data_IF_404962908121
#
_entry.id   IF_404962908121
#
_cell.length_a   1.000
_cell.length_b   1.000
_cell.length_c   1.000
_cell.angle_alpha   90.00
_cell.angle_beta   90.00
_cell.angle_gamma   90.00
#
_symmetry.space_group_name_H-M   'P 1'
#
loop_
_entity.id
_entity.type
_entity.pdbx_description
1 polymer ?
#
# COMPACT_ATOMS: atom_id res chain seq x y z
N UNK A 1 9.10 -12.00 87.74
CA UNK A 1 7.83 -11.80 87.32
C UNK A 1 7.59 -11.89 85.81
N UNK A 2 7.17 -13.35 85.10
CA UNK A 2 5.79 -13.83 84.71
C UNK A 2 4.65 -12.43 85.45
N UNK A 3 4.20 -12.51 83.52
CA UNK A 3 2.96 -13.26 83.26
C UNK A 3 2.99 -13.01 81.49
N UNK A 4 3.02 -14.66 80.86
CA UNK A 4 2.24 -15.01 80.13
C UNK A 4 1.29 -13.98 79.20
N UNK A 5 1.18 -14.68 78.06
CA UNK A 5 0.29 -15.77 77.60
C UNK A 5 0.12 -15.65 76.07
N UNK A 6 0.28 -15.87 75.46
CA UNK A 6 -0.51 -16.77 73.97
C UNK A 6 -0.82 -15.87 72.96
N UNK A 7 -1.04 -16.89 71.69
CA UNK A 7 -1.53 -16.27 70.13
C UNK A 7 -0.28 -15.37 69.31
N UNK A 8 0.34 -16.18 68.65
CA UNK A 8 -0.26 -16.93 67.34
C UNK A 8 1.31 -17.55 67.27
N UNK A 9 0.96 -19.30 67.49
CA UNK A 9 1.55 -20.05 65.69
C UNK A 9 0.53 -19.70 64.70
N UNK A 10 1.61 -19.78 63.66
CA UNK A 10 0.52 -19.66 62.48
C UNK A 10 0.52 -18.48 61.23
N UNK A 11 1.99 -18.00 61.66
CA UNK A 11 2.23 -16.71 60.26
C UNK A 11 3.83 -17.47 59.66
N UNK A 12 4.22 -18.46 60.13
CA UNK A 12 5.47 -18.80 59.40
C UNK A 12 5.58 -19.83 58.71
N UNK A 13 4.54 -20.51 57.72
CA UNK A 13 4.50 -21.55 56.73
C UNK A 13 3.61 -20.65 55.81
N UNK A 14 3.66 -19.72 55.30
CA UNK A 14 2.84 -18.61 54.47
C UNK A 14 3.90 -17.71 53.35
N UNK A 15 5.36 -18.17 53.87
CA UNK A 15 6.30 -17.36 53.15
C UNK A 15 7.40 -17.84 51.69
N UNK A 16 6.61 -19.52 51.26
CA UNK A 16 7.18 -19.66 50.67
C UNK A 16 6.71 -20.12 49.15
N UNK A 17 5.58 -19.37 49.27
CA UNK A 17 4.87 -18.97 47.77
C UNK A 17 5.95 -18.34 46.90
N UNK A 18 7.29 -19.00 46.31
CA UNK A 18 7.70 -18.72 45.25
C UNK A 18 6.59 -18.67 44.29
N UNK A 19 6.31 -17.44 44.06
CA UNK A 19 5.64 -17.19 42.52
C UNK A 19 6.06 -16.98 41.53
N UNK A 20 6.68 -18.41 41.14
CA UNK A 20 7.69 -18.38 39.92
C UNK A 20 6.27 -17.91 38.97
N UNK A 21 6.12 -16.80 38.25
CA UNK A 21 5.51 -16.14 37.43
C UNK A 21 6.52 -16.71 36.26
N UNK A 22 6.10 -17.77 35.63
CA UNK A 22 6.73 -18.44 34.55
C UNK A 22 5.74 -17.53 33.69
N UNK A 23 6.53 -16.54 33.11
CA UNK A 23 6.16 -14.77 32.32
C UNK A 23 6.38 -16.41 31.09
N UNK A 24 5.24 -17.17 30.80
CA UNK A 24 4.57 -17.45 29.67
C UNK A 24 4.55 -16.15 28.49
N UNK A 25 5.93 -15.66 27.93
CA UNK A 25 5.83 -14.88 26.76
C UNK A 25 5.47 -15.56 25.92
N UNK A 26 3.86 -15.73 25.69
CA UNK A 26 3.85 -16.45 23.90
C UNK A 26 4.33 -15.39 23.48
N UNK A 27 5.12 -16.58 22.23
CA UNK A 27 6.19 -15.65 21.37
C UNK A 27 5.08 -14.74 20.77
N UNK A 28 4.89 -13.29 21.04
CA UNK A 28 4.35 -12.81 20.30
C UNK A 28 4.29 -13.21 18.45
N UNK A 29 3.35 -14.10 17.47
CA UNK A 29 3.94 -14.18 16.75
C UNK A 29 4.88 -13.27 15.86
N UNK A 30 5.83 -12.98 15.48
CA UNK A 30 6.57 -12.24 14.86
C UNK A 30 5.81 -11.42 13.69
N UNK A 31 5.30 -10.61 13.64
CA UNK A 31 4.50 -9.57 12.79
C UNK A 31 5.20 -9.94 11.49
N UNK A 32 4.14 -10.97 10.63
CA UNK A 32 4.58 -10.95 9.56
C UNK A 32 4.68 -9.83 8.28
N UNK A 33 6.32 -10.02 8.11
CA UNK A 33 6.63 -8.65 7.21
C UNK A 33 6.17 -8.83 5.99
N UNK A 34 4.94 -8.20 5.65
CA UNK A 34 4.07 -8.74 4.24
C UNK A 34 5.15 -7.81 3.13
N UNK A 35 5.75 -9.04 2.49
CA UNK A 35 6.60 -9.07 1.81
C UNK A 35 5.50 -8.15 0.14
N UNK A 36 6.44 -7.24 -0.47
CA UNK A 36 6.14 -6.46 -1.60
C UNK A 36 6.84 -7.54 -2.52
N UNK A 37 5.85 -7.44 -3.50
CA UNK A 37 6.49 -8.17 -4.78
C UNK A 37 5.57 -7.58 -6.03
N UNK A 38 6.52 -7.66 -6.99
CA UNK A 38 6.32 -7.37 -8.47
C UNK A 38 6.62 -8.22 -9.43
N UNK A 39 5.53 -8.43 -10.41
CA UNK A 39 6.07 -9.28 -11.12
C UNK A 39 7.56 -8.71 -12.26
N UNK A 40 7.95 -10.36 -12.45
CA UNK A 40 9.15 -10.14 -13.32
C UNK A 40 9.22 -9.77 -14.41
N UNK A 41 10.11 -9.98 -15.59
CA UNK A 41 10.03 -9.50 -16.93
C UNK A 41 8.90 -10.44 -17.82
N UNK A 42 8.62 -11.48 -17.24
CA UNK A 42 7.53 -12.71 -17.74
C UNK A 42 6.27 -12.25 -17.15
N UNK A 43 5.61 -11.49 -16.72
CA UNK A 43 4.80 -11.34 -15.79
C UNK A 43 4.08 -12.41 -14.86
N UNK A 44 5.47 -13.26 -14.51
CA UNK A 44 5.05 -14.11 -13.10
C UNK A 44 5.39 -13.28 -11.67
N UNK A 45 4.48 -13.35 -10.91
CA UNK A 45 5.05 -13.33 -9.39
C UNK A 45 5.61 -14.41 -8.54
N UNK A 46 6.65 -14.25 -8.31
CA UNK A 46 6.88 -15.52 -7.13
C UNK A 46 7.40 -14.79 -6.07
N UNK A 47 6.65 -16.03 -5.10
CA UNK A 47 6.56 -16.05 -3.87
C UNK A 47 7.09 -17.37 -3.40
N UNK A 48 7.95 -16.76 -2.29
CA UNK A 48 9.09 -18.16 -1.61
C UNK A 48 7.96 -17.92 -0.33
N UNK A 49 7.58 -18.93 0.37
CA UNK A 49 6.93 -19.22 1.48
C UNK A 49 7.24 -20.45 2.09
N UNK A 50 7.10 -20.74 3.70
CA UNK A 50 7.03 -21.96 4.21
C UNK A 50 5.83 -22.13 5.08
N UNK A 51 5.47 -23.76 5.20
CA UNK A 51 4.25 -24.26 5.86
C UNK A 51 4.53 -25.75 6.45
N UNK A 52 3.53 -25.80 6.78
CA UNK A 52 3.55 -27.35 7.79
C UNK A 52 4.00 -28.56 6.74
N UNK A 53 4.92 -29.26 6.37
CA UNK A 53 5.29 -30.59 5.26
C UNK A 53 3.79 -31.13 5.53
N UNK A 54 3.47 -31.85 4.02
CA UNK A 54 2.46 -32.54 3.77
C UNK A 54 0.92 -32.01 3.82
N UNK A 55 0.79 -30.50 4.64
CA UNK A 55 -0.57 -29.72 4.61
C UNK A 55 -0.59 -29.39 3.40
N UNK A 56 -0.97 -29.11 2.49
CA UNK A 56 -1.31 -28.44 1.36
C UNK A 56 -2.08 -27.16 1.79
N UNK A 57 -1.16 -26.04 1.34
CA UNK A 57 -1.50 -24.58 1.39
C UNK A 57 -2.57 -24.14 0.37
N UNK A 58 -3.12 -22.90 0.67
CA UNK A 58 -3.75 -21.98 0.00
C UNK A 58 -3.42 -20.89 -0.15
N UNK A 59 -2.91 -20.20 -1.39
CA UNK A 59 -2.43 -19.03 -1.83
C UNK A 59 -3.63 -18.28 -2.71
N UNK A 60 -3.96 -17.46 -2.51
CA UNK A 60 -5.45 -16.74 -2.69
C UNK A 60 -4.70 -15.33 -3.27
N UNK A 61 -4.81 -14.55 -4.55
CA UNK A 61 -4.76 -13.63 -5.00
C UNK A 61 -5.69 -13.05 -5.24
N UNK A 62 -6.25 -12.18 -5.00
CA UNK A 62 -7.69 -11.25 -4.55
C UNK A 62 -7.23 -9.68 -5.11
N UNK A 63 -8.05 -9.16 -6.21
CA UNK A 63 -7.71 -7.49 -6.28
C UNK A 63 -9.37 -7.29 -6.73
N UNK A 64 -9.70 -5.83 -6.39
CA UNK A 64 -10.73 -5.62 -7.08
C UNK A 64 -10.91 -4.32 -7.92
N UNK A 65 -11.24 -4.99 -9.18
CA UNK A 65 -10.79 -3.95 -10.03
C UNK A 65 -11.66 -2.62 -10.51
N UNK A 66 -11.85 -1.55 -11.19
CA UNK A 66 -12.34 -0.68 -11.13
C UNK A 66 -13.18 -1.15 -12.72
N UNK A 67 -14.61 -1.40 -12.65
CA UNK A 67 -15.61 -1.32 -13.76
C UNK A 67 -16.30 -0.51 -14.27
N UNK A 68 -15.60 0.13 -15.43
CA UNK A 68 -15.88 1.23 -16.08
C UNK A 68 -17.04 1.06 -16.96
N UNK A 69 -17.52 -0.23 -17.69
CA UNK A 69 -18.65 0.00 -18.51
C UNK A 69 -19.48 -1.21 -18.42
N UNK A 70 -20.36 -1.90 -18.95
CA UNK A 70 -21.13 -2.81 -18.61
C UNK A 70 -20.57 -4.05 -18.53
N UNK A 71 -19.26 -4.39 -18.80
CA UNK A 71 -18.52 -5.82 -18.69
C UNK A 71 -17.22 -5.27 -19.14
N UNK A 72 -16.27 -6.21 -18.45
CA UNK A 72 -14.88 -6.34 -18.45
C UNK A 72 -14.58 -7.71 -19.36
N UNK A 73 -13.06 -7.32 -19.77
CA UNK A 73 -12.82 -8.23 -20.41
C UNK A 73 -11.25 -8.85 -19.82
N UNK A 74 -10.84 -9.89 -19.31
CA UNK A 74 -9.57 -10.39 -18.99
C UNK A 74 -9.34 -11.00 -20.06
N UNK A 75 -7.95 -10.83 -20.50
CA UNK A 75 -7.00 -11.19 -21.61
C UNK A 75 -5.93 -12.13 -21.72
N UNK A 76 -5.86 -13.56 -21.41
CA UNK A 76 -4.67 -14.31 -21.20
C UNK A 76 -4.62 -14.39 -19.66
N UNK A 77 -5.79 -14.46 -19.10
CA UNK A 77 -5.80 -15.03 -17.93
C UNK A 77 -5.05 -16.75 -18.09
N UNK A 78 -3.76 -16.97 -17.33
CA UNK A 78 -3.25 -17.70 -17.10
C UNK A 78 -3.97 -18.50 -15.91
N UNK A 79 -4.11 -19.57 -16.00
CA UNK A 79 -4.72 -20.73 -14.75
C UNK A 79 -3.72 -21.91 -14.86
N UNK A 80 -2.87 -22.29 -13.42
CA UNK A 80 -1.93 -23.07 -13.11
C UNK A 80 -3.07 -24.14 -12.61
N UNK A 81 -2.44 -25.88 -12.63
CA UNK A 81 -2.87 -27.04 -12.12
C UNK A 81 -3.29 -26.70 -10.46
N UNK A 82 -4.13 -27.32 -10.29
CA UNK A 82 -4.53 -26.94 -8.92
C UNK A 82 -5.19 -26.03 -8.08
N UNK A 83 -5.94 -25.35 -9.00
CA UNK A 83 -6.66 -24.29 -9.03
C UNK A 83 -8.02 -24.22 -8.26
N UNK A 84 -8.33 -23.09 -7.74
CA UNK A 84 -9.75 -22.49 -8.20
C UNK A 84 -10.16 -21.25 -8.15
N UNK A 85 -10.38 -20.63 -9.28
CA UNK A 85 -11.40 -19.37 -9.50
C UNK A 85 -12.33 -19.00 -9.29
N UNK A 86 -12.54 -17.89 -9.00
CA UNK A 86 -13.74 -17.18 -9.06
C UNK A 86 -14.18 -15.64 -8.89
N UNK A 87 -14.92 -15.21 -8.89
CA UNK A 87 -15.79 -14.10 -9.30
C UNK A 87 -16.94 -13.51 -8.66
N UNK A 88 -16.87 -12.17 -7.90
CA UNK A 88 -17.52 -11.61 -7.38
C UNK A 88 -17.70 -10.06 -7.49
N UNK A 89 -18.85 -9.66 -8.16
CA UNK A 89 -19.43 -8.43 -8.24
C UNK A 89 -20.88 -7.76 -7.67
N UNK A 90 -20.89 -6.75 -7.27
CA UNK A 90 -21.94 -6.26 -6.35
C UNK A 90 -21.61 -4.51 -6.42
N UNK A 91 -22.44 -4.10 -6.30
CA UNK A 91 -23.66 -4.68 -6.27
C UNK A 91 -24.46 -4.50 -7.97
N UNK A 92 -25.14 -5.33 -8.40
CA UNK A 92 -25.51 -5.65 -10.01
C UNK A 92 -26.99 -5.76 -10.05
N UNK A 93 -27.03 -5.77 -11.19
CA UNK A 93 -29.03 -6.24 -11.42
C UNK A 93 -28.92 -7.41 -12.08
N UNK A 94 -27.69 -8.00 -13.16
CA UNK A 94 -27.57 -9.31 -14.04
C UNK A 94 -26.10 -9.42 -13.80
N UNK A 95 -25.76 -10.37 -14.09
CA UNK A 95 -24.49 -11.15 -13.90
C UNK A 95 -24.55 -12.50 -14.94
N UNK A 96 -23.40 -12.59 -15.56
CA UNK A 96 -22.71 -13.61 -16.82
C UNK A 96 -21.22 -13.82 -16.69
N UNK A 97 -20.81 -14.84 -16.83
CA UNK A 97 -19.19 -15.20 -17.33
C UNK A 97 -19.35 -15.86 -18.07
N UNK A 98 -18.35 -15.82 -19.28
CA UNK A 98 -18.01 -16.14 -20.64
C UNK A 98 -16.81 -16.38 -20.84
N UNK A 99 -16.29 -17.58 -21.07
CA UNK A 99 -14.80 -17.74 -22.06
C UNK A 99 -14.95 -17.84 -23.23
N UNK A 100 -13.59 -17.30 -24.07
CA UNK A 100 -13.59 -17.55 -25.10
C UNK A 100 -13.24 -18.70 -25.69
N UNK A 101 -13.45 -19.63 -26.89
CA UNK A 101 -13.20 -20.60 -27.23
C UNK A 101 -13.40 -20.52 -28.71
N UNK A 102 -12.89 -21.57 -29.59
CA UNK A 102 -12.71 -21.72 -30.88
C UNK A 102 -13.72 -22.55 -31.09
N UNK A 103 -15.02 -22.47 -32.14
CA UNK A 103 -16.29 -23.41 -32.38
C UNK A 103 -15.36 -24.02 -33.51
N UNK A 104 -16.57 -25.13 -33.87
CA UNK A 104 -16.05 -26.30 -35.04
C UNK A 104 -15.51 -25.67 -36.57
N UNK A 105 -15.97 -24.50 -36.69
CA UNK A 105 -15.39 -23.36 -37.83
C UNK A 105 -14.18 -22.83 -37.41
N UNK A 106 -13.30 -22.71 -35.99
CA UNK A 106 -12.22 -22.20 -36.05
C UNK A 106 -12.42 -20.37 -35.73
N UNK A 107 -13.71 -20.21 -35.58
CA UNK A 107 -14.36 -18.80 -34.83
C UNK A 107 -14.20 -18.27 -33.44
N UNK A 108 -13.65 -17.71 -33.07
CA UNK A 108 -13.62 -17.04 -31.51
C UNK A 108 -15.25 -16.66 -31.43
N UNK A 109 -15.34 -17.85 -30.46
CA UNK A 109 -17.02 -17.39 -29.82
C UNK A 109 -17.20 -17.39 -28.08
N UNK A 110 -18.28 -17.06 -27.32
CA UNK A 110 -17.96 -16.70 -26.02
C UNK A 110 -19.01 -17.36 -25.42
N UNK A 111 -18.52 -18.39 -24.74
CA UNK A 111 -18.91 -19.32 -24.41
C UNK A 111 -19.57 -19.26 -22.64
N UNK A 112 -20.58 -19.36 -22.23
CA UNK A 112 -20.89 -18.98 -21.30
C UNK A 112 -21.13 -19.61 -20.08
N UNK A 113 -20.59 -19.25 -19.30
CA UNK A 113 -20.08 -19.97 -17.99
C UNK A 113 -21.83 -20.29 -17.02
N UNK A 114 -21.84 -20.95 -16.03
CA UNK A 114 -23.10 -21.06 -14.83
C UNK A 114 -22.24 -20.44 -13.96
N UNK A 115 -23.40 -19.05 -13.90
CA UNK A 115 -23.14 -17.81 -12.42
C UNK A 115 -24.19 -17.91 -12.04
N UNK A 116 -23.95 -17.64 -10.65
CA UNK A 116 -25.24 -17.15 -9.66
C UNK A 116 -25.36 -16.03 -9.29
N UNK A 117 -27.05 -15.84 -8.87
CA UNK A 117 -26.84 -14.46 -8.49
C UNK A 117 -27.60 -14.29 -7.16
N UNK A 118 -27.19 -13.52 -5.83
CA UNK A 118 -27.88 -14.07 -4.44
C UNK A 118 -28.16 -12.03 -4.39
N UNK A 119 -29.15 -11.97 -4.28
CA UNK A 119 -29.83 -10.81 -4.19
C UNK A 119 -29.35 -9.58 -5.62
N UNK A 120 -28.12 -8.93 -4.90
CA UNK A 120 -27.36 -8.19 -5.93
C UNK A 120 -26.04 -8.52 -5.94
N UNK A 121 -25.87 -9.23 -5.99
CA UNK A 121 -24.55 -9.86 -5.60
C UNK A 121 -24.55 -11.24 -6.79
N UNK A 122 -23.65 -11.03 -8.03
CA UNK A 122 -23.44 -12.18 -8.90
C UNK A 122 -22.10 -12.80 -8.55
N UNK A 123 -21.66 -14.07 -8.26
CA UNK A 123 -21.11 -14.98 -8.39
C UNK A 123 -20.86 -15.91 -9.15
N UNK A 124 -19.14 -16.09 -9.74
CA UNK A 124 -18.98 -17.27 -10.62
C UNK A 124 -17.96 -18.18 -9.84
N UNK A 125 -17.85 -19.43 -9.48
CA UNK A 125 -16.50 -20.39 -8.68
C UNK A 125 -16.57 -21.28 -9.73
N UNK A 126 -15.20 -21.91 -10.19
CA UNK A 126 -15.15 -23.14 -10.84
C UNK A 126 -13.65 -23.30 -10.15
N UNK A 127 -13.61 -24.87 -9.68
CA UNK A 127 -12.06 -25.56 -9.10
C UNK A 127 -11.67 -26.53 -10.18
N UNK A 128 -10.66 -26.85 -10.26
CA UNK A 128 -9.91 -27.83 -11.23
C UNK A 128 -9.96 -27.55 -12.28
N UNK A 129 -10.04 -26.39 -13.09
CA UNK A 129 -9.90 -25.77 -14.43
C UNK A 129 -8.97 -26.23 -15.16
N UNK A 130 -8.61 -26.82 -16.74
CA UNK A 130 -7.66 -27.46 -16.69
C UNK A 130 -6.10 -26.14 -17.85
N UNK A 131 -5.52 -26.44 -16.91
CA UNK A 131 -4.17 -25.26 -16.76
C UNK A 131 -4.09 -25.10 -18.32
N UNK A 132 -4.07 -23.82 -18.29
CA UNK A 132 -3.97 -23.06 -19.79
C UNK A 132 -4.48 -21.56 -19.78
N UNK A 133 -4.19 -20.90 -20.64
CA UNK A 133 -4.51 -19.25 -20.99
C UNK A 133 -5.76 -19.13 -21.49
N UNK A 134 -6.39 -18.42 -21.09
CA UNK A 134 -7.97 -17.99 -21.28
C UNK A 134 -8.27 -16.79 -21.66
N UNK A 135 -9.43 -16.06 -22.29
CA UNK A 135 -9.78 -15.33 -22.04
C UNK A 135 -11.45 -15.25 -21.72
N UNK A 136 -11.19 -14.00 -20.60
CA UNK A 136 -12.59 -13.94 -19.57
C UNK A 136 -13.25 -13.07 -20.06
N UNK A 137 -14.55 -12.79 -20.02
CA UNK A 137 -15.55 -11.78 -20.06
C UNK A 137 -16.44 -11.89 -18.87
N UNK A 138 -17.03 -10.73 -18.76
CA UNK A 138 -17.54 -10.78 -17.37
C UNK A 138 -18.77 -9.62 -17.71
N UNK A 139 -19.73 -9.83 -18.08
CA UNK A 139 -21.12 -8.61 -18.16
C UNK A 139 -21.49 -8.95 -17.00
N UNK A 140 -21.81 -8.05 -16.29
CA UNK A 140 -22.39 -7.30 -15.17
C UNK A 140 -23.09 -5.81 -15.37
N UNK A 141 -24.25 -5.20 -15.80
CA UNK A 141 -24.35 -4.05 -16.40
C UNK A 141 -25.03 -3.28 -14.88
N UNK A 142 -25.17 -2.32 -14.73
CA UNK A 142 -25.05 -1.30 -13.67
C UNK A 142 -24.48 -1.33 -12.44
N UNK A 143 -24.57 -0.37 -11.30
CA UNK A 143 -23.94 0.66 -10.10
C UNK A 143 -22.75 0.03 -9.54
N UNK A 144 -21.98 -1.21 -9.91
CA UNK A 144 -20.77 -1.69 -9.55
C UNK A 144 -19.57 -1.04 -9.79
N UNK A 145 -19.19 0.07 -8.67
CA UNK A 145 -17.97 0.66 -8.78
C UNK A 145 -16.61 -0.56 -9.59
N UNK A 146 -16.72 -1.70 -8.63
CA UNK A 146 -15.54 -3.09 -9.00
C UNK A 146 -16.19 -4.18 -9.13
N UNK A 147 -15.48 -5.15 -9.28
CA UNK A 147 -15.38 -6.25 -9.59
C UNK A 147 -14.04 -6.95 -8.53
N UNK A 148 -14.20 -7.78 -7.67
CA UNK A 148 -13.86 -9.31 -6.95
C UNK A 148 -13.49 -10.15 -7.82
N UNK A 149 -12.07 -10.10 -8.38
CA UNK A 149 -11.61 -11.57 -8.89
C UNK A 149 -10.64 -12.51 -7.60
N UNK A 150 -10.44 -13.51 -7.67
CA UNK A 150 -9.79 -13.76 -6.49
C UNK A 150 -9.87 -15.59 -7.56
N UNK A 151 -8.38 -16.01 -7.79
CA UNK A 151 -7.99 -16.73 -8.01
C UNK A 151 -6.95 -17.59 -6.60
N UNK A 152 -7.30 -19.11 -6.79
CA UNK A 152 -6.35 -19.53 -5.18
C UNK A 152 -5.97 -20.83 -5.69
N UNK A 153 -4.93 -21.34 -6.06
CA UNK A 153 -3.65 -22.15 -6.16
C UNK A 153 -3.61 -23.12 -4.78
N UNK A 154 -3.25 -24.25 -4.89
CA UNK A 154 -3.27 -25.17 -3.85
C UNK A 154 -1.42 -25.71 -3.90
N UNK A 155 -1.04 -25.54 -3.06
CA UNK A 155 1.00 -25.95 -3.02
C UNK A 155 0.84 -26.61 -2.14
N UNK A 156 2.13 -28.00 -1.96
CA UNK A 156 2.46 -28.75 -1.17
C UNK A 156 3.69 -28.62 -0.90
N UNK A 157 4.21 -28.17 0.63
CA UNK A 157 5.59 -27.68 0.75
C UNK A 157 6.45 -28.61 0.51
N UNK A 158 7.64 -29.04 0.06
CA UNK A 158 9.14 -29.74 0.22
C UNK A 158 9.02 -30.20 2.02
N UNK A 159 10.05 -31.31 1.74
CA UNK A 159 10.70 -31.96 3.04
C UNK A 159 11.09 -31.43 4.07
N UNK A 160 11.54 -29.90 3.70
CA UNK A 160 12.07 -28.85 4.78
C UNK A 160 10.72 -27.67 4.82
N UNK A 161 9.77 -27.83 4.55
CA UNK A 161 8.60 -27.24 4.78
C UNK A 161 8.25 -26.37 4.00
N UNK A 162 9.20 -25.87 2.74
CA UNK A 162 9.55 -24.58 1.78
C UNK A 162 8.83 -25.21 0.92
N UNK A 163 7.96 -23.47 -0.24
CA UNK A 163 7.24 -23.82 -1.48
C UNK A 163 7.63 -22.44 -2.11
N UNK A 164 7.41 -23.06 -3.48
CA UNK A 164 7.58 -21.43 -4.60
C UNK A 164 6.62 -21.46 -5.27
N UNK A 165 5.56 -20.61 -4.96
CA UNK A 165 4.33 -20.00 -5.42
C UNK A 165 4.72 -18.85 -6.87
N UNK A 166 4.42 -19.78 -7.99
CA UNK A 166 4.22 -18.87 -9.31
C UNK A 166 2.94 -18.34 -9.70
N UNK A 167 2.82 -17.12 -9.53
CA UNK A 167 1.41 -16.34 -10.16
C UNK A 167 1.70 -15.69 -11.54
N UNK A 168 1.41 -16.06 -12.64
CA UNK A 168 1.00 -15.25 -14.36
C UNK A 168 0.44 -14.23 -13.77
N UNK A 169 0.68 -12.64 -14.08
CA UNK A 169 -0.52 -12.05 -13.50
C UNK A 169 -0.47 -11.42 -15.34
N UNK A 170 -0.40 -11.88 -16.42
CA UNK A 170 -1.15 -12.19 -17.73
C UNK A 170 -2.46 -12.05 -17.61
N UNK A 171 -3.33 -11.31 -18.25
CA UNK A 171 -5.00 -10.92 -18.64
C UNK A 171 -5.17 -10.35 -17.23
N UNK A 172 -4.57 -9.94 -16.36
CA UNK A 172 -5.11 -10.09 -15.18
C UNK A 172 -5.03 -8.50 -15.30
N UNK A 173 -6.01 -7.44 -14.89
CA UNK A 173 -5.67 -5.88 -14.66
C UNK A 173 -4.54 -5.48 -13.65
N UNK A 174 -4.14 -4.78 -13.64
CA UNK A 174 -3.47 -3.97 -12.91
C UNK A 174 -3.81 -3.32 -11.80
N UNK A 175 -2.80 -3.68 -10.43
CA UNK A 175 -3.70 -3.22 -8.88
C UNK A 175 -2.77 -3.64 -8.36
N UNK A 176 -3.22 -3.47 -6.61
CA UNK A 176 -2.61 -4.43 -5.31
C UNK A 176 -3.54 -5.75 -5.06
N UNK A 177 -2.81 -6.41 -5.20
CA UNK A 177 -3.14 -8.05 -5.03
C UNK A 177 -2.90 -8.33 -3.35
N UNK A 178 -3.86 -8.80 -2.82
CA UNK A 178 -3.50 -9.66 -1.40
C UNK A 178 -3.29 -10.98 -2.00
N UNK A 179 -2.04 -11.79 -1.42
CA UNK A 179 -1.75 -13.06 -0.90
C UNK A 179 -1.78 -13.63 -0.12
N UNK A 180 -2.91 -14.15 0.17
CA UNK A 180 -3.03 -14.96 1.55
C UNK A 180 -2.49 -16.44 1.94
N UNK A 181 -1.79 -17.00 2.75
CA UNK A 181 -1.60 -18.75 3.02
C UNK A 181 -2.70 -18.42 4.21
N UNK A 182 -3.80 -19.32 3.59
CA UNK A 182 -4.55 -19.99 4.82
C UNK A 182 -5.42 -19.06 5.28
N UNK A 183 -5.48 -18.32 4.37
CA UNK A 183 -6.83 -16.85 4.94
C UNK A 183 -5.75 -15.89 5.57
N UNK A 184 -4.61 -15.83 6.17
CA UNK A 184 -3.69 -14.80 6.43
C UNK A 184 -2.80 -14.04 5.70
N UNK A 185 -3.22 -12.74 5.53
CA UNK A 185 -2.05 -12.03 4.21
C UNK A 185 -0.69 -11.77 5.06
N UNK A 186 -0.02 -12.28 3.74
CA UNK A 186 1.30 -13.10 3.77
C UNK A 186 2.35 -11.78 2.91
N UNK A 187 1.56 -11.65 1.66
CA UNK A 187 2.45 -10.74 1.19
C UNK A 187 1.85 -9.91 0.18
N UNK A 188 2.04 -8.76 -0.61
CA UNK A 188 0.90 -8.00 -1.68
C UNK A 188 1.74 -8.03 -2.91
N UNK A 189 0.79 -8.22 -4.03
CA UNK A 189 1.70 -8.00 -5.46
C UNK A 189 1.17 -6.73 -6.17
N UNK A 190 2.24 -6.22 -6.59
CA UNK A 190 1.70 -4.96 -7.14
C UNK A 190 1.53 -5.33 -8.79
N UNK A 191 0.37 -5.82 -9.47
CA UNK A 191 0.74 -5.88 -11.18
C UNK A 191 0.30 -4.79 -12.28
N UNK A 192 1.25 -4.28 -12.63
CA UNK A 192 1.64 -3.18 -13.56
C UNK A 192 1.19 -1.71 -12.63
N UNK A 193 1.56 -1.65 -11.90
CA UNK A 193 2.03 -0.63 -10.97
C UNK A 193 3.45 -0.40 -10.05
N UNK A 194 3.85 0.85 -10.61
CA UNK A 194 4.82 1.68 -10.27
C UNK A 194 5.37 1.50 -8.96
N UNK A 195 6.43 0.55 -8.17
CA UNK A 195 6.38 0.99 -6.83
C UNK A 195 7.28 2.29 -6.33
N UNK A 196 7.36 2.84 -5.11
CA UNK A 196 8.28 3.81 -4.86
C UNK A 196 8.67 3.57 -3.66
N UNK A 197 9.83 3.68 -2.86
CA UNK A 197 10.06 3.41 -1.12
C UNK A 197 10.45 4.80 -0.74
N UNK A 198 10.02 5.03 0.03
CA UNK A 198 10.38 6.29 0.59
C UNK A 198 10.80 5.89 1.88
N UNK A 199 12.62 6.31 2.30
CA UNK A 199 12.69 5.92 3.36
C UNK A 199 12.61 7.20 4.46
N UNK A 200 12.42 7.09 5.51
CA UNK A 200 12.31 7.58 6.50
C UNK A 200 13.37 7.81 7.58
N UNK A 201 14.22 9.22 7.69
CA UNK A 201 14.86 9.05 8.90
C UNK A 201 14.15 9.94 10.34
N UNK A 202 15.40 9.34 11.25
CA UNK A 202 14.60 10.06 12.40
C UNK A 202 14.67 11.51 12.74
N UNK A 203 13.64 12.03 13.22
CA UNK A 203 12.92 13.47 13.34
C UNK A 203 12.35 13.82 12.26
N UNK A 204 12.76 14.45 11.35
CA UNK A 204 11.72 15.57 10.43
C UNK A 204 12.40 15.25 8.83
N UNK A 205 11.01 14.51 8.45
CA UNK A 205 11.30 14.51 6.88
C UNK A 205 10.29 15.13 6.05
N UNK A 206 10.93 15.62 4.85
CA UNK A 206 9.62 16.49 3.97
C UNK A 206 9.67 15.61 2.81
N UNK A 207 8.39 15.42 2.41
CA UNK A 207 8.07 13.68 1.97
C UNK A 207 6.79 14.89 0.71
N UNK A 208 7.04 13.49 -0.52
CA UNK A 208 5.91 13.79 -0.90
C UNK A 208 5.45 12.28 -1.99
N UNK A 209 4.19 12.31 -2.48
CA UNK A 209 4.07 10.93 -2.95
C UNK A 209 3.96 11.65 -4.79
N UNK A 210 5.28 10.70 -5.70
CA UNK A 210 5.16 10.86 -7.01
C UNK A 210 4.19 9.96 -7.58
N UNK A 211 3.48 9.40 -7.24
CA UNK A 211 2.45 8.05 -7.62
C UNK A 211 1.06 8.60 -7.42
N UNK A 212 0.23 8.27 -8.67
CA UNK A 212 -1.09 8.27 -7.93
C UNK A 212 -1.65 6.95 -7.70
N UNK A 213 -2.03 6.55 -6.32
CA UNK A 213 -1.94 5.28 -5.40
C UNK A 213 -3.78 5.18 -5.45
N UNK A 214 -3.93 3.83 -5.14
CA UNK A 214 -5.64 3.31 -5.36
C UNK A 214 -6.35 3.90 -4.20
N UNK A 215 -5.29 3.91 -3.18
CA UNK A 215 -5.39 4.35 -1.32
C UNK A 215 -5.00 5.62 -1.17
N UNK A 216 -5.59 6.75 -0.77
CA UNK A 216 -4.62 8.01 0.03
C UNK A 216 -4.60 7.85 1.35
N UNK A 217 -5.40 6.64 2.32
CA UNK A 217 -5.84 6.82 3.26
C UNK A 217 -4.52 6.75 4.21
N UNK A 218 -4.23 7.31 5.31
CA UNK A 218 -3.19 7.31 6.02
C UNK A 218 -2.24 5.69 6.35
N UNK A 219 -3.65 4.76 6.69
CA UNK A 219 -3.29 3.59 7.00
C UNK A 219 -3.04 2.54 6.08
N UNK A 220 -3.44 3.20 4.66
CA UNK A 220 -2.96 2.01 3.47
C UNK A 220 -1.50 2.91 2.96
N UNK A 221 -0.99 3.93 3.60
CA UNK A 221 0.58 4.17 2.85
C UNK A 221 0.78 3.59 4.29
N UNK A 222 0.96 3.63 5.31
CA UNK A 222 1.93 3.50 6.56
C UNK A 222 1.31 2.45 7.45
N UNK A 223 1.96 1.23 6.77
CA UNK A 223 2.19 -0.01 7.65
C UNK A 223 2.14 0.32 9.16
N UNK A 224 1.23 -0.23 10.07
CA UNK A 224 1.04 -0.31 11.36
C UNK A 224 2.00 0.06 12.62
N UNK A 225 3.31 -0.67 12.21
CA UNK A 225 4.68 -0.72 12.26
C UNK A 225 4.91 1.00 12.13
N UNK A 226 5.44 1.05 11.12
CA UNK A 226 5.94 2.24 10.69
C UNK A 226 4.99 4.02 11.34
N UNK A 227 4.02 3.81 10.99
CA UNK A 227 3.06 4.32 11.97
C UNK A 227 2.87 4.90 13.12
N UNK A 228 3.55 3.70 13.77
CA UNK A 228 3.41 3.59 15.64
C UNK A 228 4.99 4.59 15.67
N UNK A 229 5.90 4.70 14.72
CA UNK A 229 6.95 5.54 14.78
C UNK A 229 6.84 7.20 14.67
N UNK A 230 5.60 7.35 13.61
CA UNK A 230 4.85 8.62 13.43
C UNK A 230 4.37 9.22 14.48
N UNK A 231 4.98 10.73 14.87
CA UNK A 231 4.29 11.02 16.20
C UNK A 231 3.69 12.25 15.69
N UNK A 232 3.44 13.15 13.87
CA UNK A 232 3.18 14.14 13.59
C UNK A 232 3.60 14.00 12.15
N UNK A 233 2.20 14.96 11.57
CA UNK A 233 2.48 14.66 10.36
C UNK A 233 1.48 16.50 9.76
N UNK A 234 2.41 17.10 8.97
CA UNK A 234 1.74 18.25 8.96
C UNK A 234 1.67 18.79 7.14
N UNK A 235 0.77 19.77 7.12
CA UNK A 235 0.51 19.60 5.32
C UNK A 235 0.46 20.84 4.94
N UNK A 236 0.70 22.01 4.55
CA UNK A 236 0.42 23.27 4.17
C UNK A 236 -0.87 22.79 2.97
N UNK A 237 -2.11 23.47 3.40
CA UNK A 237 -3.00 23.62 2.72
C UNK A 237 -2.97 25.56 1.68
N UNK A 238 -2.88 25.49 0.51
CA UNK A 238 -2.36 26.19 -0.53
C UNK A 238 -3.51 27.18 -0.37
N UNK A 239 -4.30 27.00 -0.56
CA UNK A 239 -5.77 27.18 -1.25
C UNK A 239 -6.40 28.41 0.25
N UNK A 240 -5.86 27.92 1.05
CA UNK A 240 -6.00 28.85 2.54
C UNK A 240 -4.59 29.58 3.21
N UNK A 241 -3.70 29.11 2.42
CA UNK A 241 -2.56 29.51 3.08
C UNK A 241 -2.72 29.59 4.70
N UNK A 242 -2.85 28.02 4.98
CA UNK A 242 -2.79 27.71 6.51
C UNK A 242 -2.27 26.02 6.69
N UNK A 243 -1.91 25.79 7.63
CA UNK A 243 -1.62 24.32 8.33
C UNK A 243 -2.65 23.20 8.56
N UNK A 244 -2.08 22.03 7.84
CA UNK A 244 -3.40 21.09 8.41
C UNK A 244 -2.44 20.16 8.96
N UNK A 245 -2.94 19.15 10.27
CA UNK A 245 -2.88 18.09 10.88
C UNK A 245 -2.99 16.61 11.35
N UNK A 246 -1.87 16.51 11.33
CA UNK A 246 -2.39 14.76 11.97
C UNK A 246 -1.23 14.52 12.96
N UNK A 247 -1.85 13.61 14.03
CA UNK A 247 -1.17 13.12 15.77
C UNK A 247 -1.37 11.85 15.44
N UNK A 248 -0.61 10.78 16.01
CA UNK A 248 -1.24 9.42 16.60
C UNK A 248 -2.20 9.73 18.15
N UNK A 249 -1.65 10.64 18.56
CA UNK A 249 -2.16 11.10 19.76
C UNK A 249 -3.65 11.96 19.45
N UNK A 250 -4.64 11.28 19.60
CA UNK A 250 -5.81 11.93 19.44
C UNK A 250 -6.20 13.32 20.63
N UNK A 251 -5.28 12.86 21.42
CA UNK A 251 -5.88 14.36 22.52
C UNK A 251 -3.80 15.57 22.53
N UNK A 252 -3.61 15.27 21.35
CA UNK A 252 -2.93 16.21 20.69
C UNK A 252 -3.17 17.61 21.27
N UNK A 253 -2.66 18.64 21.04
CA UNK A 253 -3.57 20.06 21.43
C UNK A 253 -3.47 20.76 19.78
N UNK A 254 -2.46 20.00 18.90
CA UNK A 254 -3.08 20.79 17.66
C UNK A 254 -4.17 20.50 17.04
N UNK A 255 -4.91 19.05 17.41
CA UNK A 255 -5.63 18.80 16.53
C UNK A 255 -7.06 19.58 16.69
N UNK A 256 -7.40 20.35 17.91
CA UNK A 256 -8.75 21.20 18.17
C UNK A 256 -7.83 22.63 17.30
N UNK A 257 -7.08 22.89 16.88
CA UNK A 257 -7.17 23.90 15.89
C UNK A 257 -6.65 23.94 14.40
N UNK A 258 -6.59 22.87 14.07
CA UNK A 258 -5.99 22.68 12.39
C UNK A 258 -6.89 21.77 11.76
N UNK A 259 -7.22 21.34 10.99
CA UNK A 259 -8.07 20.83 10.05
C UNK A 259 -7.00 19.38 10.05
N UNK A 260 -8.19 18.03 9.93
CA UNK A 260 -7.11 17.18 10.55
C UNK A 260 -7.05 16.53 8.72
N UNK A 261 -5.78 15.90 8.59
CA UNK A 261 -5.33 15.29 7.52
C UNK A 261 -5.58 13.59 7.87
N UNK A 262 -6.70 12.91 7.01
CA UNK A 262 -6.73 11.55 6.59
C UNK A 262 -6.24 10.72 5.77
N UNK A 263 -6.26 11.85 4.23
CA UNK A 263 -5.50 11.21 3.30
C UNK A 263 -3.89 12.17 2.95
N UNK A 264 -2.97 11.63 2.28
CA UNK A 264 -1.87 12.32 1.48
C UNK A 264 -2.16 12.38 0.22
N UNK A 265 -2.26 13.48 -0.28
CA UNK A 265 -2.51 13.48 -2.10
C UNK A 265 -1.37 13.96 -2.75
N UNK A 266 -1.12 12.96 -3.21
CA UNK A 266 -0.32 12.92 -4.64
C UNK A 266 0.36 13.91 -4.85
N UNK A 267 1.56 14.35 -4.98
CA UNK A 267 2.44 15.40 -5.26
C UNK A 267 2.39 16.27 -4.47
N UNK A 268 1.20 16.76 -3.54
CA UNK A 268 1.31 17.19 -2.39
C UNK A 268 2.72 16.91 -1.33
N UNK A 269 3.32 17.65 -0.70
CA UNK A 269 4.45 17.86 0.22
C UNK A 269 4.24 17.63 1.39
N UNK A 270 4.46 16.68 2.36
CA UNK A 270 4.07 16.92 3.81
C UNK A 270 5.37 16.58 4.57
N UNK A 271 5.54 17.39 5.84
CA UNK A 271 6.38 16.84 6.97
C UNK A 271 6.27 16.11 7.66
N UNK A 272 6.67 15.00 7.79
CA UNK A 272 6.26 14.08 8.96
C UNK A 272 7.36 13.69 9.65
N UNK A 273 7.42 13.85 11.12
CA UNK A 273 8.41 13.77 12.14
C UNK A 273 8.26 12.09 12.55
N UNK A 274 9.32 11.73 12.71
CA UNK A 274 9.62 9.79 13.41
C UNK A 274 10.48 10.27 14.53
N UNK A 275 9.96 9.02 15.25
CA UNK A 275 10.66 8.78 16.39
C UNK A 275 11.40 7.23 15.94
N UNK A 276 12.82 7.28 15.02
CA UNK A 276 13.56 6.63 14.83
C UNK A 276 13.77 6.07 12.94
N UNK A 277 14.28 5.64 12.71
CA UNK A 277 14.37 5.02 10.77
C UNK A 277 13.17 3.89 10.73
N UNK A 278 12.60 4.26 9.39
CA UNK A 278 11.68 2.83 8.83
C UNK A 278 11.63 3.75 7.21
N UNK A 279 11.11 2.31 6.66
CA UNK A 279 11.01 2.62 5.36
C UNK A 279 9.65 2.17 4.80
N UNK A 280 8.80 3.02 3.79
CA UNK A 280 7.67 2.27 3.26
C UNK A 280 7.26 2.38 2.23
N UNK A 281 7.21 1.10 0.87
CA UNK A 281 6.92 1.10 -0.23
C UNK A 281 5.66 1.31 -0.48
N UNK A 282 5.36 2.12 -1.44
CA UNK A 282 3.55 2.50 -1.55
C UNK A 282 3.88 2.06 -3.40
N UNK A 283 2.64 2.18 -4.23
CA UNK A 283 2.55 1.70 -5.38
C UNK A 283 1.34 2.79 -5.90
N UNK A 284 1.56 2.52 -7.16
CA UNK A 284 0.27 3.40 -8.01
C UNK A 284 0.76 3.19 -9.48
N UNK A 285 -0.14 4.11 -10.05
CA UNK A 285 0.62 4.59 -11.69
C UNK A 285 1.17 6.01 -11.71
N UNK A 286 1.90 6.36 -12.71
CA UNK A 286 2.95 7.46 -12.94
C UNK A 286 1.36 8.62 -13.55
N UNK A 287 1.38 9.26 -13.13
CA UNK A 287 0.00 10.73 -13.19
C UNK A 287 0.18 10.75 -15.12
N UNK A 288 -1.15 10.78 -15.43
CA UNK A 288 -0.66 11.42 -17.21
C UNK A 288 -0.27 12.89 -17.62
N UNK A 289 -0.04 14.07 -16.41
CA UNK A 289 0.16 14.77 -16.63
C UNK A 289 1.82 15.37 -15.81
N UNK A 290 2.40 14.34 -15.22
CA UNK A 290 3.81 14.41 -15.40
C UNK A 290 4.94 14.78 -15.82
N UNK A 291 5.69 15.83 -15.80
CA UNK A 291 5.67 16.01 -14.34
C UNK A 291 5.28 17.18 -13.62
N UNK A 292 4.18 17.91 -13.99
CA UNK A 292 2.95 19.10 -13.86
C UNK A 292 2.94 18.63 -12.19
N UNK A 293 3.01 19.49 -11.44
CA UNK A 293 2.88 19.58 -10.02
C UNK A 293 1.10 19.34 -9.87
N UNK A 294 0.39 18.32 -8.65
CA UNK A 294 -0.70 17.94 -9.34
C UNK A 294 -1.39 18.95 -8.54
N UNK A 295 -1.22 19.66 -7.49
CA UNK A 295 -1.95 20.93 -6.66
C UNK A 295 -1.45 22.05 -7.70
N UNK A 296 -2.45 23.21 -8.32
CA UNK A 296 -2.58 23.91 -9.00
C UNK A 296 -1.90 25.27 -8.22
N UNK A 297 -0.63 25.39 -8.56
CA UNK A 297 0.43 26.37 -7.56
C UNK A 297 -0.10 28.16 -7.43
N UNK A 298 -0.44 28.63 -6.19
CA UNK A 298 -0.48 29.79 -5.82
C UNK A 298 0.52 30.90 -5.78
N UNK A 299 0.08 32.12 -5.97
CA UNK A 299 1.29 33.12 -5.57
C UNK A 299 1.74 32.51 -4.09
N UNK A 300 2.90 33.21 -3.12
CA UNK A 300 3.08 32.95 -2.52
C UNK A 300 3.57 31.23 -2.42
N UNK A 301 3.26 30.88 -1.04
CA UNK A 301 4.23 29.17 -0.26
C UNK A 301 3.39 28.06 -0.73
N UNK A 302 3.63 27.09 -1.22
CA UNK A 302 3.21 26.14 -1.55
C UNK A 302 3.91 24.94 -1.23
N UNK A 303 3.46 23.79 -0.75
CA UNK A 303 4.35 22.64 -0.23
C UNK A 303 3.94 21.39 -1.20
N UNK A 304 4.84 21.52 -1.73
CA UNK A 304 4.56 20.61 -3.14
C UNK A 304 5.76 20.10 -3.68
N UNK A 305 5.60 18.69 -4.76
CA UNK A 305 6.69 17.18 -4.57
C UNK A 305 6.37 16.96 -6.49
N UNK A 306 7.07 16.56 -6.76
CA UNK A 306 7.28 16.17 -7.91
C UNK A 306 6.35 14.79 -8.44
N UNK A 307 5.51 14.50 -9.27
CA UNK A 307 4.28 13.53 -9.69
C UNK A 307 5.35 12.79 -11.02
N UNK A 308 6.21 12.60 -10.56
CA UNK A 308 6.76 11.93 -11.83
C UNK A 308 7.87 10.69 -11.08
N UNK A 309 8.52 10.14 -11.83
CA UNK A 309 9.76 8.91 -11.41
C UNK A 309 11.02 9.50 -11.67
N UNK A 310 11.40 10.16 -12.59
CA UNK A 310 12.62 10.95 -13.09
C UNK A 310 12.94 12.18 -12.54
N UNK A 311 13.68 12.54 -12.32
CA UNK A 311 14.23 13.94 -11.34
C UNK A 311 13.95 15.18 -12.63
N UNK A 312 13.57 16.09 -12.07
CA UNK A 312 13.26 17.05 -13.10
C UNK A 312 13.75 18.33 -12.88
N UNK A 313 14.99 19.30 -13.84
CA UNK A 313 15.25 20.80 -12.98
C UNK A 313 13.96 21.75 -12.66
N UNK A 314 14.45 22.34 -11.82
CA UNK A 314 13.63 23.04 -10.99
C UNK A 314 12.91 24.16 -11.83
N UNK A 315 14.04 25.05 -13.11
CA UNK A 315 13.22 25.65 -13.83
C UNK A 315 12.53 25.03 -14.64
N UNK A 316 12.16 23.60 -15.00
CA UNK A 316 11.27 22.59 -16.20
C UNK A 316 10.01 22.78 -14.73
N UNK A 317 10.17 22.19 -13.56
CA UNK A 317 9.11 21.69 -12.92
C UNK A 317 8.21 23.10 -12.55
N UNK A 318 8.69 24.35 -11.89
CA UNK A 318 8.38 25.17 -11.50
C UNK A 318 8.79 26.33 -12.04
N UNK A 319 8.24 26.69 -13.50
CA UNK A 319 8.50 27.86 -14.34
C UNK A 319 8.06 28.57 -13.66
N UNK A 320 9.21 29.95 -12.95
CA UNK A 320 8.10 31.66 -11.90
C UNK A 320 9.16 31.29 -10.66
N UNK A 321 8.93 30.06 -10.46
CA UNK A 321 9.20 30.05 -8.63
C UNK A 321 11.00 31.29 -8.73
N UNK A 322 10.82 32.09 -7.79
CA UNK A 322 11.62 32.67 -7.10
C UNK A 322 12.56 31.78 -5.88
N UNK A 323 11.94 31.67 -5.00
CA UNK A 323 12.42 30.58 -4.27
C UNK A 323 12.02 29.40 -3.96
N UNK A 324 12.95 28.29 -3.54
CA UNK A 324 12.12 26.53 -3.72
C UNK A 324 13.53 26.62 -2.15
N UNK A 325 12.66 26.17 -1.16
CA UNK A 325 12.96 25.43 -0.09
C UNK A 325 13.04 23.72 -0.10
N UNK A 326 13.95 23.19 0.09
CA UNK A 326 13.68 21.39 0.29
C UNK A 326 14.68 21.07 1.54
N UNK A 327 14.11 19.71 1.99
CA UNK A 327 15.00 19.17 3.44
C UNK A 327 16.01 18.46 3.15
N UNK A 328 17.09 18.04 3.63
CA UNK A 328 17.77 16.75 3.51
C UNK A 328 17.69 16.04 4.61
N UNK A 329 16.77 15.06 4.44
CA UNK A 329 16.52 14.22 5.83
C UNK A 329 17.88 13.34 6.50
N UNK A 330 19.28 13.28 5.53
CA UNK A 330 19.77 12.47 6.31
C UNK A 330 20.94 13.70 6.90
N UNK A 331 20.89 14.78 6.22
CA UNK A 331 22.13 15.93 6.96
C UNK A 331 20.98 16.54 8.39
N UNK A 332 19.70 16.36 8.07
CA UNK A 332 18.88 17.09 8.94
C UNK A 332 19.22 18.27 8.78
N UNK A 333 18.96 19.16 7.42
CA UNK A 333 19.51 20.54 6.88
C UNK A 333 18.74 20.73 5.77
N UNK A 334 18.49 22.10 5.46
CA UNK A 334 17.86 22.79 4.14
C UNK A 334 19.05 22.40 3.55
N UNK A 335 17.97 22.43 1.91
CA UNK A 335 18.19 23.09 0.41
C UNK A 335 17.88 24.17 -0.24
N UNK A 336 18.69 24.43 -1.04
CA UNK A 336 17.72 26.09 -1.08
C UNK A 336 17.91 25.91 -2.81
N UNK A 337 17.36 26.31 -3.15
CA UNK A 337 17.13 27.52 -4.80
C UNK A 337 16.69 28.69 -4.62
N UNK A 338 17.26 29.58 -5.50
CA UNK A 338 16.68 31.25 -5.92
C UNK A 338 17.23 31.52 -7.25
N UNK A 339 16.00 31.66 -8.16
CA UNK A 339 15.88 32.29 -9.58
C UNK A 339 17.20 33.71 -8.98
N UNK A 340 18.01 34.57 -8.05
CA UNK A 340 19.21 34.69 -8.54
C UNK A 340 19.97 34.19 -7.83
N UNK A 341 21.33 34.27 -8.66
CA UNK A 341 22.08 33.35 -8.66
C UNK A 341 23.09 33.55 -7.35
N UNK A 342 22.95 34.79 -6.98
CA UNK A 342 24.01 35.49 -6.25
C UNK A 342 23.14 35.55 -5.01
N UNK A 343 22.01 35.08 -4.44
CA UNK A 343 21.15 35.09 -2.98
C UNK A 343 22.50 34.50 -2.03
N UNK A 344 22.12 35.33 -0.95
CA UNK A 344 23.04 35.12 -0.26
C UNK A 344 22.74 33.86 1.02
N UNK A 345 21.77 33.21 0.38
CA UNK A 345 21.18 31.88 1.06
C UNK A 345 22.49 31.26 0.38
N UNK A 346 22.88 31.03 -0.90
CA UNK A 346 23.85 29.79 -1.26
C UNK A 346 24.95 29.55 -0.91
N UNK A 347 25.59 30.58 0.25
CA UNK A 347 26.79 30.27 0.89
C UNK A 347 26.36 29.30 2.17
N UNK A 348 25.18 29.36 2.31
CA UNK A 348 25.16 28.42 3.38
C UNK A 348 24.04 27.03 3.44
N UNK A 349 23.85 27.22 2.14
CA UNK A 349 22.78 25.64 1.28
C UNK A 349 23.17 25.40 0.64
N UNK A 350 23.19 23.89 0.45
CA UNK A 350 23.59 23.24 -1.17
C UNK A 350 22.05 24.10 -1.86
N UNK A 351 22.94 23.38 -3.16
CA UNK A 351 21.58 24.19 -4.04
C UNK A 351 20.77 23.16 -4.55
N UNK A 352 19.64 23.06 -4.93
CA UNK A 352 19.19 22.45 -5.62
C UNK A 352 18.86 23.07 -7.31
N UNK A 353 19.12 21.69 -7.48
CA UNK A 353 19.60 21.90 -9.11
C UNK A 353 18.23 21.05 -9.95
N UNK A 354 17.53 20.24 -8.95
CA UNK A 354 16.39 18.99 -9.89
C UNK A 354 15.91 18.58 -8.92
N UNK A 355 14.43 18.68 -8.91
CA UNK A 355 13.78 18.63 -8.00
C UNK A 355 13.30 16.72 -8.31
N UNK A 356 13.52 16.33 -7.46
CA UNK A 356 13.95 14.63 -6.92
C UNK A 356 12.25 14.09 -6.59
N UNK A 357 12.39 12.83 -7.31
CA UNK A 357 11.04 12.36 -7.00
C UNK A 357 10.60 11.92 -5.23
N UNK A 358 9.39 11.39 -4.93
CA UNK A 358 9.38 11.75 -3.50
C UNK A 358 10.00 12.35 -2.43
N UNK A 359 10.99 13.33 -2.78
CA UNK A 359 11.14 14.29 -1.99
C UNK A 359 10.05 15.76 -1.66
N UNK A 360 9.69 16.52 -0.91
CA UNK A 360 8.98 17.52 -0.77
C UNK A 360 10.02 18.64 -0.53
N UNK A 361 8.90 19.97 -1.39
CA UNK A 361 9.23 21.78 -1.18
C UNK A 361 8.90 22.53 -1.06
N UNK A 362 8.89 23.65 -0.31
CA UNK A 362 8.93 24.96 -0.11
C UNK A 362 8.59 25.85 -1.30
N UNK A 363 8.08 25.81 -2.15
CA UNK A 363 8.27 26.73 -3.86
C UNK A 363 6.84 28.11 -3.01
N UNK A 364 7.87 28.91 -3.52
CA UNK A 364 7.71 30.01 -3.69
C UNK A 364 7.17 30.83 -5.01
N UNK A 365 6.06 31.00 -5.27
CA UNK A 365 5.52 31.73 -6.71
C UNK A 365 5.32 33.43 -6.71
N UNK A 366 5.72 34.75 -7.78
CA UNK A 366 5.27 35.47 -7.88
C UNK A 366 4.15 35.66 -9.04
#
# INVERSE_FOLDING_TARGET
MRVKTWRAIAVLSLFCFISVIVSLTAAVPAQAHTAILTPNDSGDIIYNGTGTHDVPLYLTISATVPFPDNYIVFNGVHVQKSNHFSITVSPVESFSVSVEILDIFGQKVWFPLDSTMNGNTGSFARGDITPGTYNIKIDAPHTASSVSVTLTSKYVPDEDGNYIAVFNTAGIPDGVYSIKQDGVEVAKAYVGLEPYTINFYNEWNLISIPLTLESNDLSDIFPADVLSHITDIWGWDESVQDWIYYSINPNDYFYQYYPKITELETGRAYWVRMEGTASVTVAGTVPSCAPDSPVALVNEWNCVGLTDMSPVPVTTMYPGATDIWGWDPVAQDWVYYSIDPNDYFYQYYPKINNIMPGNGYWVRME
#
